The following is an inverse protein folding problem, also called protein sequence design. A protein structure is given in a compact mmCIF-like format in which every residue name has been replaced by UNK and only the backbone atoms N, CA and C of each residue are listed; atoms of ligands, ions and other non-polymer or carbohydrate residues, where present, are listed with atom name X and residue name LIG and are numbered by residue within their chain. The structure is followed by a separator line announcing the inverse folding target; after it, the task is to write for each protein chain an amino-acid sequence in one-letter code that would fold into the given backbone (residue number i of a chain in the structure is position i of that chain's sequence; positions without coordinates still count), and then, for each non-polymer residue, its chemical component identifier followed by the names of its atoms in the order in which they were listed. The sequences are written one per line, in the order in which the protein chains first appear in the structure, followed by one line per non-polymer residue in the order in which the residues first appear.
data_IF_045039685709
#
_entry.id   IF_045039685709
#
_cell.length_a   1.000
_cell.length_b   1.000
_cell.length_c   1.000
_cell.angle_alpha   90.00
_cell.angle_beta   90.00
_cell.angle_gamma   90.00
#
_symmetry.space_group_name_H-M   'P 1'
#
loop_
_entity.id
_entity.type
_entity.pdbx_description
1 polymer ?
#
# COMPACT_ATOMS: atom_id res chain seq x y z
N UNK A 1 7.22 -3.89 -0.24
CA UNK A 1 5.96 -4.96 -0.75
C UNK A 1 5.16 -5.23 0.03
N UNK A 2 4.06 -5.71 -0.15
CA UNK A 2 2.71 -5.47 1.06
C UNK A 2 2.21 -6.76 -0.16
N UNK A 3 2.10 -7.82 0.47
CA UNK A 3 1.18 -9.02 0.15
C UNK A 3 -0.42 -8.66 0.27
N UNK A 4 -1.16 -8.54 -0.42
CA UNK A 4 -2.94 -7.80 -0.53
C UNK A 4 -3.50 -9.22 -0.63
N UNK A 5 -4.72 -9.55 0.34
CA UNK A 5 -5.75 -9.66 -0.13
C UNK A 5 -6.43 -8.86 -0.40
N UNK A 6 -7.28 -7.84 0.35
CA UNK A 6 -7.64 -6.42 0.03
C UNK A 6 -6.65 -5.62 0.76
N UNK A 7 -7.80 -4.35 0.70
CA UNK A 7 -6.56 -2.74 0.73
C UNK A 7 -6.34 -2.37 2.05
N UNK A 8 -6.62 -3.09 2.89
CA UNK A 8 -6.63 -2.50 4.26
C UNK A 8 -5.37 -2.11 4.74
N UNK A 9 -4.49 -3.76 4.76
CA UNK A 9 -3.32 -3.49 5.28
C UNK A 9 -2.36 -2.79 4.90
N UNK A 10 -2.32 -2.66 3.25
CA UNK A 10 -1.17 -1.56 2.80
C UNK A 10 -1.95 -0.18 3.01
N UNK A 11 -2.87 0.19 3.16
CA UNK A 11 -3.06 1.42 3.71
C UNK A 11 -2.78 2.02 4.72
N UNK A 12 -2.66 0.68 5.77
CA UNK A 12 -2.15 1.20 7.28
C UNK A 12 -0.92 1.12 7.73
N UNK A 13 -0.07 0.22 6.77
CA UNK A 13 1.31 0.60 6.19
C UNK A 13 1.66 1.53 6.03
N UNK A 14 1.01 2.10 4.66
CA UNK A 14 1.09 3.53 3.96
C UNK A 14 1.19 5.07 5.61
N UNK A 15 0.03 4.83 6.31
CA UNK A 15 -0.66 5.64 7.04
C UNK A 15 1.18 5.10 8.67
N UNK A 16 1.22 4.60 8.76
CA UNK A 16 2.31 3.97 9.65
C UNK A 16 3.52 5.06 9.64
N UNK A 17 4.19 5.06 8.08
CA UNK A 17 5.11 5.11 7.69
C UNK A 17 5.61 6.68 7.97
N UNK A 18 3.76 7.39 7.57
CA UNK A 18 3.81 8.69 7.84
C UNK A 18 3.73 8.94 9.41
N UNK A 19 2.96 8.63 9.98
CA UNK A 19 2.77 8.60 11.78
C UNK A 19 4.48 7.84 12.43
N UNK A 20 5.10 7.63 11.85
CA UNK A 20 6.81 7.34 12.23
C UNK A 20 7.38 8.38 11.92
N UNK A 21 6.92 9.40 11.03
CA UNK A 21 7.52 10.78 10.41
C UNK A 21 7.27 11.79 11.31
N UNK A 22 5.88 11.71 11.61
CA UNK A 22 5.14 13.00 12.19
C UNK A 22 5.68 12.85 14.23
N UNK A 23 5.91 11.50 14.37
CA UNK A 23 6.26 11.13 15.65
C UNK A 23 8.19 11.39 16.14
N UNK A 24 8.63 11.84 15.13
CA UNK A 24 10.05 11.68 14.92
C UNK A 24 11.03 10.54 15.32
N UNK A 25 10.40 9.61 14.35
CA UNK A 25 10.90 8.39 15.04
C UNK A 25 11.93 8.12 13.78
N UNK A 26 11.63 8.72 12.31
CA UNK A 26 12.08 8.39 11.41
C UNK A 26 12.12 9.89 10.71
N UNK A 27 13.44 10.38 9.95
CA UNK A 27 13.09 11.53 9.48
C UNK A 27 12.49 11.88 8.30
N UNK A 28 12.11 11.34 7.19
CA UNK A 28 11.13 11.30 6.16
C UNK A 28 10.75 10.09 5.22
N UNK A 29 9.83 10.54 5.21
CA UNK A 29 9.06 8.94 4.16
C UNK A 29 9.70 9.15 3.08
N UNK A 30 11.08 8.36 2.63
CA UNK A 30 11.84 8.26 1.57
C UNK A 30 11.47 6.65 1.06
N UNK A 31 9.98 6.02 1.51
CA UNK A 31 10.22 4.41 1.32
C UNK A 31 8.80 4.57 0.19
N UNK A 32 8.82 3.92 -1.03
CA UNK A 32 7.48 3.17 -1.97
C UNK A 32 6.94 2.13 -1.80
N UNK A 33 5.74 2.09 -1.59
CA UNK A 33 4.85 1.09 -1.21
C UNK A 33 4.55 -0.04 -2.65
N UNK A 34 4.48 -1.20 -2.61
CA UNK A 34 4.26 -1.48 -3.76
C UNK A 34 3.53 -3.07 -3.18
N UNK A 35 2.07 -2.58 -4.26
CA UNK A 35 0.91 -4.20 -4.07
C UNK A 35 1.29 -5.37 -4.59
N UNK A 36 1.61 -6.63 -4.03
CA UNK A 36 1.48 -7.75 -4.25
C UNK A 36 0.20 -8.48 -4.08
N UNK A 37 -0.16 -9.21 -5.15
CA UNK A 37 -1.53 -10.38 -5.55
C UNK A 37 -1.12 -11.93 -6.39
N UNK A 38 -1.64 -12.63 -6.05
CA UNK A 38 -1.53 -13.75 -6.80
C UNK A 38 -2.70 -13.52 -8.23
N UNK A 39 -1.68 -14.00 -9.41
CA UNK A 39 -2.61 -13.93 -11.20
C UNK A 39 -3.45 -15.12 -10.55
N UNK A 40 -4.80 -14.38 -11.44
CA UNK A 40 -6.19 -15.20 -11.31
C UNK A 40 -7.20 -14.53 -10.47
N UNK A 41 -6.57 -13.90 -8.80
CA UNK A 41 -7.15 -13.75 -8.15
C UNK A 41 -6.19 -12.18 -7.71
N UNK A 42 -6.35 -10.92 -8.53
CA UNK A 42 -5.43 -9.74 -8.02
C UNK A 42 -6.63 -8.76 -8.26
N UNK A 43 -7.57 -8.56 -8.28
CA UNK A 43 -8.61 -7.38 -8.56
C UNK A 43 -7.95 -5.80 -7.79
N UNK A 44 -7.41 -6.18 -6.16
CA UNK A 44 -6.72 -4.62 -6.04
C UNK A 44 -5.75 -4.33 -7.02
N UNK A 45 -4.66 -5.18 -7.38
CA UNK A 45 -3.32 -4.32 -7.85
C UNK A 45 -3.87 -4.52 -9.39
N UNK A 46 -5.15 -5.41 -10.43
CA UNK A 46 -5.91 -4.48 -11.31
C UNK A 46 -6.22 -3.01 -11.38
N UNK A 47 -7.21 -2.97 -9.70
CA UNK A 47 -7.34 -1.42 -9.79
C UNK A 47 -6.25 -0.48 -10.15
N UNK A 48 -5.46 -0.89 -9.23
CA UNK A 48 -3.94 0.39 -9.63
C UNK A 48 -3.71 0.71 -10.52
N UNK A 49 -3.12 -0.55 -11.30
CA UNK A 49 -2.75 -0.76 -12.84
C UNK A 49 -3.59 0.31 -13.57
N UNK A 50 -4.79 0.25 -13.57
CA UNK A 50 -5.49 0.65 -14.32
C UNK A 50 -6.23 2.20 -14.18
N UNK A 51 -6.16 2.56 -12.61
CA UNK A 51 -6.38 3.84 -12.10
C UNK A 51 -7.68 4.19 -11.82
N UNK A 52 -8.20 3.17 -11.30
CA UNK A 52 -9.44 3.14 -11.04
C UNK A 52 -9.81 2.81 -9.48
N UNK A 53 -10.70 3.99 -9.30
CA UNK A 53 -11.23 4.10 -7.50
C UNK A 53 -12.17 3.18 -6.93
N UNK A 54 -12.39 1.87 -7.53
CA UNK A 54 -13.20 1.04 -7.16
C UNK A 54 -12.72 -0.13 -7.17
N UNK A 55 -12.65 -1.58 -7.15
CA UNK A 55 -12.52 -2.72 -7.25
C UNK A 55 -13.51 -4.14 -7.29
#
# INVERSE_FOLDING_TARGET
VVPVAGSSLITKIWKAFHEFEMLGLIDKVNTKVFAAQATGCSPVTTAIKNGWDTI
#
